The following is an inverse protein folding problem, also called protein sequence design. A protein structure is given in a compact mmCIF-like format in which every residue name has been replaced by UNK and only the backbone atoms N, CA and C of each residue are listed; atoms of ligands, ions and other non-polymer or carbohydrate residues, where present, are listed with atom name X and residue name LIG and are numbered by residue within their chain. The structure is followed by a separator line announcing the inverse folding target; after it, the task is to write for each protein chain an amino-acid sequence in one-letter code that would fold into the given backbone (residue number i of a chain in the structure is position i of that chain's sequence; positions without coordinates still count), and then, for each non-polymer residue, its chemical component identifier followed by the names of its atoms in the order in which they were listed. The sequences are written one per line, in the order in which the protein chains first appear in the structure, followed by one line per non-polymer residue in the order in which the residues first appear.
data_IF_870731810896
#
_entry.id   IF_870731810896
#
_cell.length_a   1.000
_cell.length_b   1.000
_cell.length_c   1.000
_cell.angle_alpha   90.00
_cell.angle_beta   90.00
_cell.angle_gamma   90.00
#
_symmetry.space_group_name_H-M   'P 1'
#
loop_
_entity.id
_entity.type
_entity.pdbx_description
1 polymer ?
#
# COMPACT_ATOMS: atom_id res chain seq x y z
N UNK A 1 -5.45 -3.16 66.94
CA UNK A 1 -4.04 -2.76 65.66
C UNK A 1 -4.29 -1.84 64.81
N UNK A 2 -4.15 -1.44 64.03
CA UNK A 2 -4.31 -0.05 63.62
C UNK A 2 -5.21 -0.03 62.16
N UNK A 3 -5.87 0.24 62.13
CA UNK A 3 -6.85 0.42 60.77
C UNK A 3 -6.82 1.79 60.00
N UNK A 4 -5.61 3.07 60.58
CA UNK A 4 -5.62 4.30 59.75
C UNK A 4 -5.03 4.47 58.88
N UNK A 5 -3.57 3.37 57.94
CA UNK A 5 -2.81 3.56 56.94
C UNK A 5 -3.31 3.52 55.67
N UNK A 6 -4.60 2.92 55.66
CA UNK A 6 -4.75 2.44 54.03
C UNK A 6 -5.81 3.91 53.28
N UNK A 7 -6.24 5.09 54.01
CA UNK A 7 -6.86 6.14 53.27
C UNK A 7 -5.44 6.85 52.86
N UNK A 8 -4.48 7.01 53.84
CA UNK A 8 -3.26 7.74 53.69
C UNK A 8 -2.87 6.99 52.34
N UNK A 9 -2.27 5.55 52.38
CA UNK A 9 -1.92 5.22 51.12
C UNK A 9 -2.56 5.18 49.95
N UNK A 10 -3.85 5.41 49.63
CA UNK A 10 -4.59 5.15 48.78
C UNK A 10 -4.63 7.31 48.33
N UNK A 11 -4.28 7.81 49.21
CA UNK A 11 -4.08 9.10 48.77
C UNK A 11 -2.79 9.83 48.41
N UNK A 12 -1.53 8.85 48.41
CA UNK A 12 -0.21 8.87 48.11
C UNK A 12 -0.19 8.17 46.80
N UNK A 13 -1.09 7.30 46.67
CA UNK A 13 -0.66 6.30 45.22
C UNK A 13 -1.78 6.83 44.10
N UNK A 14 -2.69 7.21 44.54
CA UNK A 14 -3.37 8.05 43.48
C UNK A 14 -3.19 8.96 42.38
N UNK A 15 -2.36 10.52 43.20
CA UNK A 15 -1.68 11.16 42.10
C UNK A 15 -0.20 10.32 41.14
N UNK A 16 0.05 9.26 41.79
CA UNK A 16 1.03 8.96 41.25
C UNK A 16 0.80 7.92 39.86
N UNK A 17 -0.31 7.42 39.96
CA UNK A 17 -1.03 6.22 38.94
C UNK A 17 -1.38 7.03 38.05
N UNK A 18 -2.40 8.33 38.58
CA UNK A 18 -2.45 9.33 37.69
C UNK A 18 -1.65 10.01 36.83
N UNK A 19 -0.55 10.27 37.38
CA UNK A 19 0.77 11.26 36.67
C UNK A 19 1.26 10.00 35.15
N UNK A 20 1.28 8.62 36.17
CA UNK A 20 1.65 7.38 34.78
C UNK A 20 0.74 7.30 33.75
N UNK A 21 -0.60 7.14 33.95
CA UNK A 21 -1.39 7.16 33.09
C UNK A 21 -1.49 8.91 32.12
N UNK A 22 -1.53 9.54 32.55
CA UNK A 22 -0.86 11.13 32.11
C UNK A 22 -0.23 11.03 31.23
N UNK A 23 1.05 10.43 32.01
CA UNK A 23 2.53 9.99 31.04
C UNK A 23 2.09 9.24 29.75
N UNK A 24 1.35 8.05 30.15
CA UNK A 24 1.42 6.88 28.50
C UNK A 24 0.39 7.45 27.64
N UNK A 25 -0.37 8.18 28.44
CA UNK A 25 -1.76 9.08 27.28
C UNK A 25 -0.94 10.19 26.54
N UNK A 26 -0.04 11.00 26.76
CA UNK A 26 0.42 11.76 26.49
C UNK A 26 1.60 11.52 24.81
N UNK A 27 2.44 9.94 25.97
CA UNK A 27 3.24 9.41 25.15
C UNK A 27 2.19 9.04 23.56
N UNK A 28 1.30 8.38 23.71
CA UNK A 28 0.25 7.51 22.82
C UNK A 28 -0.11 8.95 21.89
N UNK A 29 -0.40 10.07 22.46
CA UNK A 29 -0.72 11.14 21.57
C UNK A 29 0.87 11.69 20.73
N UNK A 30 1.87 11.89 21.35
CA UNK A 30 2.95 12.28 20.53
C UNK A 30 3.30 10.97 19.60
N UNK A 31 3.39 9.79 20.14
CA UNK A 31 3.15 8.58 18.89
C UNK A 31 2.91 8.92 18.02
N UNK A 32 1.27 8.85 18.00
CA UNK A 32 -0.15 8.78 17.11
C UNK A 32 0.47 9.98 16.22
N UNK A 33 0.81 11.34 16.83
CA UNK A 33 0.81 12.32 15.73
C UNK A 33 2.25 12.52 14.75
N UNK A 34 3.42 11.55 15.94
CA UNK A 34 4.38 11.13 14.67
C UNK A 34 4.13 10.47 13.73
N UNK A 35 3.46 9.86 13.65
CA UNK A 35 2.94 8.45 12.71
C UNK A 35 2.38 8.88 12.10
N UNK A 36 1.14 9.98 12.19
CA UNK A 36 0.47 10.52 11.07
C UNK A 36 1.21 11.25 9.94
N UNK A 37 2.21 11.86 10.95
CA UNK A 37 3.08 13.10 9.76
C UNK A 37 3.87 12.18 9.21
N UNK A 38 4.69 11.37 9.75
CA UNK A 38 5.78 10.41 8.78
C UNK A 38 4.98 9.31 8.10
N UNK A 39 3.96 8.94 8.00
CA UNK A 39 3.52 8.25 7.22
C UNK A 39 2.99 8.64 5.61
N UNK A 40 2.49 10.07 5.74
CA UNK A 40 2.50 10.38 4.73
C UNK A 40 3.97 11.09 4.00
N UNK A 41 4.68 11.58 4.86
CA UNK A 41 5.83 11.96 4.22
C UNK A 41 6.52 10.94 3.41
N UNK A 42 6.47 9.83 4.32
CA UNK A 42 7.41 8.61 3.72
C UNK A 42 6.45 8.29 1.92
N UNK A 43 5.77 8.35 2.28
CA UNK A 43 4.29 7.86 1.01
C UNK A 43 4.48 9.03 -0.22
N UNK A 44 4.70 9.86 0.25
CA UNK A 44 5.10 10.88 -0.63
C UNK A 44 6.62 11.04 -1.43
N UNK A 45 7.32 10.84 -0.07
CA UNK A 45 9.06 10.32 -0.85
C UNK A 45 9.31 9.06 -1.77
N UNK A 46 8.16 7.91 -1.60
CA UNK A 46 8.28 6.71 -2.05
C UNK A 46 7.48 7.29 -3.24
N UNK A 47 6.83 7.81 -3.54
CA UNK A 47 5.79 8.18 -5.20
C UNK A 47 6.99 9.23 -5.58
N UNK A 48 7.79 9.92 -5.06
CA UNK A 48 8.44 10.55 -5.75
C UNK A 48 10.01 10.03 -6.16
N UNK A 49 10.53 8.87 -5.65
CA UNK A 49 12.17 8.19 -5.52
C UNK A 49 12.24 8.41 -6.67
N UNK A 50 11.47 8.03 -7.93
CA UNK A 50 11.45 8.36 -9.29
C UNK A 50 12.62 9.03 -9.42
N UNK A 51 12.27 10.32 -9.55
CA UNK A 51 12.92 11.85 -9.74
C UNK A 51 14.56 11.75 -9.11
N UNK A 52 14.90 11.30 -8.38
CA UNK A 52 16.09 11.09 -7.66
C UNK A 52 17.24 10.09 -8.30
N UNK A 53 16.57 9.66 -9.74
CA UNK A 53 17.17 8.76 -10.29
C UNK A 53 17.20 8.71 -11.83
N UNK A 54 18.44 8.80 -12.46
CA UNK A 54 18.20 9.26 -13.91
C UNK A 54 17.32 8.49 -14.95
N UNK A 55 16.23 8.49 -16.04
CA UNK A 55 16.07 7.31 -16.57
C UNK A 55 17.02 6.15 -17.23
N UNK A 56 18.20 6.96 -17.39
CA UNK A 56 19.16 6.40 -18.22
C UNK A 56 20.78 6.49 -17.41
N UNK A 57 21.37 5.73 -17.50
CA UNK A 57 22.59 5.56 -17.70
C UNK A 57 23.65 6.63 -18.67
N UNK A 58 24.59 7.70 -18.58
CA UNK A 58 25.46 8.21 -18.96
C UNK A 58 25.88 6.89 -19.87
N UNK A 59 26.59 5.93 -19.68
CA UNK A 59 26.68 4.63 -20.69
C UNK A 59 25.44 4.35 -22.02
N UNK A 60 24.34 4.44 -21.23
CA UNK A 60 23.32 4.15 -22.16
C UNK A 60 22.97 5.58 -23.16
N UNK A 61 23.34 6.54 -22.66
CA UNK A 61 22.96 7.85 -23.54
C UNK A 61 23.87 8.00 -24.82
N UNK A 62 25.20 7.49 -24.45
CA UNK A 62 26.07 7.68 -25.05
C UNK A 62 25.91 6.32 -26.18
N UNK A 63 25.47 5.20 -25.86
CA UNK A 63 25.51 3.69 -26.77
C UNK A 63 24.19 4.49 -28.03
N UNK A 64 23.24 4.98 -27.23
CA UNK A 64 21.94 5.20 -27.98
C UNK A 64 22.75 5.82 -29.30
N UNK A 65 23.21 7.39 -28.82
CA UNK A 65 23.39 8.94 -29.04
C UNK A 65 24.37 7.78 -30.72
N UNK A 66 25.43 7.18 -30.29
CA UNK A 66 26.33 6.33 -31.45
C UNK A 66 25.78 5.13 -32.27
N UNK A 67 24.75 4.59 -32.17
CA UNK A 67 23.55 3.94 -32.40
C UNK A 67 22.81 4.98 -33.66
N UNK A 68 22.19 5.98 -32.67
CA UNK A 68 21.65 6.92 -34.15
C UNK A 68 22.50 7.43 -34.99
N UNK A 69 23.61 7.56 -35.08
CA UNK A 69 24.55 8.25 -35.46
C UNK A 69 24.71 6.90 -36.61
N UNK A 70 24.97 5.88 -36.47
CA UNK A 70 25.28 5.03 -37.15
C UNK A 70 24.08 4.71 -37.69
N UNK A 71 23.05 4.83 -37.41
CA UNK A 71 22.11 4.19 -38.29
C UNK A 71 20.92 5.69 -39.34
N UNK A 72 21.88 6.62 -38.91
CA UNK A 72 21.77 7.69 -40.13
C UNK A 72 22.78 7.52 -40.83
N UNK A 73 23.78 7.09 -41.05
CA UNK A 73 25.06 6.73 -41.84
C UNK A 73 24.83 5.64 -42.59
N UNK A 74 24.31 4.62 -42.49
CA UNK A 74 23.39 3.70 -42.56
C UNK A 74 22.52 3.55 -43.40
N UNK A 75 21.63 4.27 -43.47
CA UNK A 75 20.69 4.86 -44.17
C UNK A 75 21.20 5.73 -45.32
N UNK A 76 21.93 6.71 -45.35
CA UNK A 76 22.80 7.26 -46.39
C UNK A 76 23.57 6.57 -47.67
N UNK A 77 24.23 5.80 -46.45
CA UNK A 77 24.91 4.72 -47.66
C UNK A 77 23.99 3.46 -48.09
N UNK A 78 22.59 3.03 -47.71
CA UNK A 78 22.13 2.27 -48.58
C UNK A 78 21.26 3.07 -49.03
N UNK A 79 21.33 4.24 -49.41
CA UNK A 79 20.13 5.09 -50.11
C UNK A 79 21.46 5.53 -51.78
N UNK A 80 22.66 5.68 -51.11
CA UNK A 80 23.65 5.48 -52.66
C UNK A 80 23.75 4.37 -53.24
N UNK A 81 23.88 3.28 -52.59
CA UNK A 81 23.35 1.72 -52.44
C UNK A 81 22.26 1.70 -53.63
N UNK A 82 20.92 1.70 -53.22
CA UNK A 82 20.22 1.43 -53.99
C UNK A 82 20.32 2.27 -55.21
N UNK A 83 21.06 3.26 -55.83
CA UNK A 83 21.47 3.92 -56.70
C UNK A 83 22.92 2.97 -57.62
N UNK A 84 23.31 2.61 -56.80
CA UNK A 84 24.44 1.68 -57.65
C UNK A 84 24.46 0.04 -57.71
N UNK A 85 25.86 -0.59 -58.31
CA UNK A 85 25.10 -2.37 -58.56
C UNK A 85 26.58 -2.74 -56.86
N UNK A 86 26.42 -3.91 -57.07
CA UNK A 86 26.88 -5.01 -56.67
C UNK A 86 28.71 -4.93 -56.68
N UNK A 87 29.72 -4.19 -55.68
CA UNK A 87 31.24 -4.64 -56.39
C UNK A 87 31.80 -3.39 -56.82
N UNK A 88 30.82 -1.96 -56.67
CA UNK A 88 31.52 -0.83 -56.42
C UNK A 88 31.51 -0.22 -55.56
N UNK A 89 32.52 0.70 -55.14
CA UNK A 89 33.20 1.53 -53.95
C UNK A 89 31.98 1.78 -52.83
N UNK A 90 31.13 1.78 -53.34
CA UNK A 90 30.06 2.57 -52.59
C UNK A 90 28.90 0.99 -52.13
N UNK A 91 29.33 -0.23 -52.38
CA UNK A 91 29.03 -1.62 -51.57
C UNK A 91 29.63 -1.60 -50.65
N UNK A 92 30.90 -1.59 -50.83
CA UNK A 92 32.09 -1.88 -49.91
C UNK A 92 31.72 -0.86 -48.39
N UNK A 93 31.40 0.54 -48.51
CA UNK A 93 31.45 1.37 -47.69
C UNK A 93 30.12 1.02 -47.32
N UNK A 94 29.15 0.63 -47.78
CA UNK A 94 27.17 0.25 -47.10
C UNK A 94 28.11 -0.95 -46.24
N UNK A 95 28.86 -1.78 -46.90
CA UNK A 95 29.06 -2.97 -45.79
C UNK A 95 29.81 -2.93 -44.14
N UNK A 96 30.45 -1.72 -44.64
CA UNK A 96 31.23 -1.35 -43.35
C UNK A 96 30.30 -0.51 -42.40
N UNK A 97 29.71 0.10 -43.29
CA UNK A 97 29.08 1.18 -42.17
C UNK A 97 27.70 0.59 -41.40
N UNK A 98 27.21 -0.79 -42.11
CA UNK A 98 26.26 -1.85 -41.73
C UNK A 98 26.95 -2.42 -40.21
N UNK A 99 28.05 -3.06 -40.49
CA UNK A 99 29.03 -3.39 -39.35
C UNK A 99 28.86 -2.77 -38.37
N UNK A 100 29.22 -1.55 -38.43
CA UNK A 100 29.30 -0.27 -37.37
C UNK A 100 27.97 -0.33 -36.65
N UNK A 101 27.02 -0.25 -37.50
CA UNK A 101 25.63 -0.01 -36.88
C UNK A 101 25.14 -1.09 -36.24
N UNK A 102 25.14 -2.51 -36.84
CA UNK A 102 25.56 -3.62 -35.72
C UNK A 102 25.76 -3.65 -34.82
N UNK A 103 27.69 -3.47 -34.11
CA UNK A 103 28.22 -3.16 -33.41
C UNK A 103 27.65 -2.40 -32.36
N UNK A 104 27.56 -1.29 -32.99
CA UNK A 104 26.44 0.04 -32.05
C UNK A 104 25.44 -0.57 -31.37
N UNK A 105 24.41 -1.34 -32.09
CA UNK A 105 23.72 -1.80 -31.90
C UNK A 105 23.80 -2.71 -30.58
N UNK A 106 24.47 -4.02 -30.45
CA UNK A 106 25.09 -4.78 -29.58
C UNK A 106 24.92 -4.27 -28.61
N UNK A 107 26.22 -3.01 -28.65
CA UNK A 107 26.30 -2.31 -27.78
C UNK A 107 25.09 -1.91 -26.64
N UNK A 108 24.32 -1.05 -27.67
CA UNK A 108 23.21 -0.56 -26.98
C UNK A 108 22.50 -1.61 -26.23
N UNK A 109 22.19 -2.62 -26.88
CA UNK A 109 21.76 -3.88 -26.31
C UNK A 109 22.22 -4.28 -24.73
N UNK A 110 23.42 -4.53 -24.83
CA UNK A 110 24.25 -4.62 -23.75
C UNK A 110 23.72 -3.84 -22.46
N UNK A 111 24.01 -2.56 -22.49
CA UNK A 111 23.61 -0.97 -22.16
C UNK A 111 22.23 -1.02 -21.64
N UNK A 112 21.17 -1.58 -22.56
CA UNK A 112 19.67 -1.89 -21.89
C UNK A 112 19.61 -3.17 -20.97
N UNK A 113 20.33 -3.93 -21.02
CA UNK A 113 20.30 -5.69 -20.22
C UNK A 113 20.88 -4.79 -19.00
N UNK A 114 22.07 -4.51 -19.11
CA UNK A 114 23.17 -3.75 -17.90
C UNK A 114 21.81 -2.60 -17.02
N UNK A 115 20.98 -2.35 -17.22
CA UNK A 115 20.73 -1.30 -16.58
C UNK A 115 19.10 -1.87 -16.24
N UNK A 116 18.85 -2.97 -17.03
CA UNK A 116 17.27 -3.08 -16.58
C UNK A 116 16.95 -3.98 -15.08
N UNK A 117 16.19 -3.85 -14.52
CA UNK A 117 15.77 -4.04 -13.38
C UNK A 117 14.63 -4.88 -13.24
N UNK A 118 14.48 -6.32 -13.00
CA UNK A 118 13.20 -6.98 -13.17
C UNK A 118 12.92 -6.71 -14.67
N UNK A 119 11.17 -6.51 -14.56
CA UNK A 119 11.19 -6.44 -16.07
C UNK A 119 11.13 -4.98 -17.31
N UNK A 120 11.83 -3.80 -16.10
CA UNK A 120 11.96 -2.69 -16.50
C UNK A 120 13.19 -2.34 -16.92
N UNK A 121 12.94 -1.36 -18.36
CA UNK A 121 14.48 -1.13 -18.91
C UNK A 121 15.11 -0.29 -18.04
N UNK A 122 14.87 0.42 -16.84
CA UNK A 122 15.87 1.34 -16.12
C UNK A 122 15.10 1.24 -14.60
N UNK A 123 16.16 1.09 -13.60
CA UNK A 123 15.91 1.54 -11.84
C UNK A 123 14.87 2.90 -11.91
N UNK A 124 15.05 3.60 -12.69
CA UNK A 124 13.92 5.01 -12.50
C UNK A 124 12.22 4.33 -12.57
N UNK A 125 11.89 3.56 -14.07
CA UNK A 125 11.03 3.14 -14.60
C UNK A 125 10.33 2.24 -13.36
N UNK A 126 11.57 1.33 -12.54
CA UNK A 126 10.84 0.31 -11.58
C UNK A 126 10.34 0.89 -10.23
N UNK A 127 11.16 2.24 -9.95
CA UNK A 127 10.95 3.17 -8.88
C UNK A 127 9.67 4.02 -9.43
N UNK A 128 9.50 4.40 -10.04
CA UNK A 128 8.19 5.24 -10.83
C UNK A 128 6.68 4.28 -10.61
N UNK A 129 6.98 2.84 -11.15
CA UNK A 129 6.08 1.88 -10.76
C UNK A 129 5.82 1.73 -9.79
N UNK A 130 6.70 1.07 -8.75
CA UNK A 130 6.71 0.56 -7.51
C UNK A 130 6.40 2.01 -6.58
N UNK A 131 6.76 2.72 -6.26
CA UNK A 131 6.48 3.72 -5.41
C UNK A 131 5.27 3.99 -5.31
N UNK A 132 5.09 4.73 -6.57
CA UNK A 132 3.21 4.82 -7.05
C UNK A 132 2.54 3.94 -6.10
N UNK A 133 2.77 2.22 -6.58
CA UNK A 133 1.99 1.67 -6.63
C UNK A 133 1.57 1.11 -5.35
N UNK A 134 2.64 1.65 -4.58
CA UNK A 134 3.16 1.23 -2.68
C UNK A 134 2.43 2.26 -2.48
N UNK A 135 2.32 3.61 -3.10
CA UNK A 135 1.59 4.79 -2.33
C UNK A 135 0.07 4.54 -2.18
N UNK A 136 -0.29 4.04 -3.46
CA UNK A 136 -2.00 3.57 -3.67
C UNK A 136 -2.02 2.70 -3.01
N UNK A 137 -1.37 1.02 -2.78
CA UNK A 137 -1.99 0.56 -1.68
C UNK A 137 -2.25 0.91 -0.42
N UNK A 138 -1.19 1.98 0.25
CA UNK A 138 -1.31 2.23 1.44
C UNK A 138 -2.65 3.17 1.40
N UNK A 139 -3.43 4.34 0.32
CA UNK A 139 -4.09 5.15 0.45
C UNK A 139 -5.44 4.36 0.84
N UNK A 140 -5.25 2.86 -0.24
CA UNK A 140 -6.50 2.46 -0.35
C UNK A 140 -7.20 1.82 0.43
N UNK A 141 -6.33 1.22 1.27
CA UNK A 141 -5.82 0.79 2.85
C UNK A 141 -6.80 1.90 3.58
N UNK A 142 -6.02 2.70 3.98
CA UNK A 142 -6.25 3.55 4.55
C UNK A 142 -8.15 4.47 4.23
N UNK A 143 -7.98 4.63 2.77
CA UNK A 143 -9.62 4.46 2.45
C UNK A 143 -10.42 3.12 3.19
N UNK A 144 -10.44 2.53 2.86
CA UNK A 144 -10.64 1.01 3.35
C UNK A 144 -11.39 1.56 4.45
N UNK A 145 -10.28 1.61 5.83
CA UNK A 145 -10.51 1.68 7.06
C UNK A 145 -11.49 2.92 7.16
N UNK A 146 -11.69 4.06 6.68
CA UNK A 146 -12.09 5.18 6.98
C UNK A 146 -13.79 4.46 6.49
N UNK A 147 -14.13 3.55 5.44
CA UNK A 147 -15.36 3.70 5.01
C UNK A 147 -15.76 2.84 5.99
N UNK A 148 -15.12 1.36 6.30
CA UNK A 148 -15.50 0.55 8.05
C UNK A 148 -16.05 1.34 8.78
N UNK A 149 -15.30 2.68 9.53
CA UNK A 149 -15.11 3.47 10.55
C UNK A 149 -16.52 4.55 10.92
N UNK A 150 -16.59 5.18 9.45
CA UNK A 150 -17.40 6.04 9.44
C UNK A 150 -18.68 6.18 8.53
N UNK A 151 -18.93 5.10 8.09
CA UNK A 151 -19.93 5.41 6.62
C UNK A 151 -20.91 4.64 7.45
N UNK A 152 -22.12 4.88 8.03
CA UNK A 152 -22.66 4.34 8.98
C UNK A 152 -23.65 3.25 8.25
N UNK A 153 -23.48 2.03 8.60
CA UNK A 153 -24.35 0.67 7.59
C UNK A 153 -26.11 0.59 7.77
N UNK A 154 -26.61 1.66 8.96
CA UNK A 154 -27.89 1.43 8.61
C UNK A 154 -28.84 2.42 8.13
N UNK A 155 -28.40 3.53 7.22
CA UNK A 155 -29.08 3.99 6.76
C UNK A 155 -29.39 3.77 4.85
N UNK A 156 -28.25 3.22 4.68
CA UNK A 156 -27.89 3.52 2.64
C UNK A 156 -27.21 2.07 2.77
N UNK A 157 -27.77 0.32 3.37
CA UNK A 157 -26.78 -0.31 2.95
C UNK A 157 -25.87 -1.11 1.25
N UNK A 158 -26.96 -0.48 0.80
CA UNK A 158 -26.15 -0.36 -1.31
C UNK A 158 -24.94 0.45 -1.24
N UNK A 159 -25.19 1.67 -0.07
CA UNK A 159 -24.17 2.66 -0.33
C UNK A 159 -22.70 2.58 0.04
N UNK A 160 -22.56 1.37 1.55
CA UNK A 160 -21.92 1.01 2.14
C UNK A 160 -21.59 0.32 1.45
N UNK A 161 -21.94 -1.03 1.23
CA UNK A 161 -21.72 -2.12 0.05
C UNK A 161 -21.03 -1.70 -0.80
N UNK A 162 -21.26 -0.66 -2.08
CA UNK A 162 -20.93 0.22 -2.89
C UNK A 162 -19.39 0.54 -3.09
N UNK A 163 -19.37 1.31 -1.81
CA UNK A 163 -18.20 2.27 -1.88
C UNK A 163 -16.91 1.05 -1.19
N UNK A 164 -17.19 -0.23 -0.39
CA UNK A 164 -16.34 -1.01 -0.23
C UNK A 164 -15.84 -1.32 -1.51
N UNK A 165 -17.00 -2.43 -2.08
CA UNK A 165 -16.83 -2.72 -3.74
C UNK A 165 -15.69 -2.28 -4.38
N UNK A 166 -15.85 -1.02 -4.74
CA UNK A 166 -14.84 0.36 -4.92
C UNK A 166 -13.57 0.20 -5.02
N UNK A 167 -13.12 0.17 -3.53
CA UNK A 167 -11.99 0.37 -2.56
C UNK A 167 -11.51 -1.14 -3.07
N UNK A 168 -12.36 -1.77 -2.42
CA UNK A 168 -11.54 -3.32 -2.69
C UNK A 168 -11.11 -3.57 -3.97
N UNK A 169 -11.91 -3.55 -5.57
CA UNK A 169 -11.44 -3.32 -6.72
C UNK A 169 -10.05 -2.84 -7.12
N UNK A 170 -10.13 -1.54 -6.46
CA UNK A 170 -9.10 -0.34 -6.68
C UNK A 170 -7.94 -1.00 -6.14
N UNK A 171 -8.45 -1.75 -4.63
CA UNK A 171 -6.88 -2.37 -4.17
C UNK A 171 -6.39 -3.30 -5.15
N UNK A 172 -7.22 -4.04 -5.56
CA UNK A 172 -6.98 -5.35 -6.23
C UNK A 172 -6.34 -5.25 -7.55
N UNK A 173 -6.82 -4.14 -7.96
CA UNK A 173 -5.48 -4.13 -9.33
C UNK A 173 -4.44 -3.68 -8.86
N UNK A 174 -4.15 -2.65 -7.83
CA UNK A 174 -2.79 -2.48 -7.20
C UNK A 174 -1.92 -3.37 -6.67
N UNK A 175 -2.55 -4.52 -6.09
CA UNK A 175 -2.44 -5.89 -5.68
C UNK A 175 -1.43 -6.44 -7.54
N UNK A 176 -2.59 -6.50 -7.70
CA UNK A 176 -1.97 -7.13 -9.80
C UNK A 176 -0.96 -6.33 -10.30
N UNK A 177 -1.05 -5.00 -9.95
CA UNK A 177 -0.17 -4.16 -10.61
C UNK A 177 1.42 -4.63 -10.22
N UNK A 178 1.46 -4.54 -8.03
CA UNK A 178 2.76 -5.17 -7.81
C UNK A 178 3.19 -6.65 -8.56
N UNK A 179 2.10 -7.51 -8.30
CA UNK A 179 2.62 -8.61 -9.16
C UNK A 179 3.37 -8.57 -10.14
N UNK A 180 2.85 -7.82 -11.13
CA UNK A 180 3.35 -7.18 -12.58
C UNK A 180 4.71 -6.90 -12.51
N UNK A 181 4.86 -5.83 -11.30
CA UNK A 181 6.30 -5.16 -11.45
C UNK A 181 7.84 -6.24 -11.04
N UNK A 182 7.05 -7.76 -10.43
CA UNK A 182 7.87 -8.35 -9.94
C UNK A 182 8.03 -9.56 -11.14
N UNK A 183 7.11 -10.14 -11.67
CA UNK A 183 6.93 -11.06 -12.62
C UNK A 183 6.85 -10.58 -14.29
N UNK A 184 7.68 -11.21 -15.14
CA UNK A 184 7.42 -11.28 -16.82
C UNK A 184 6.03 -12.03 -16.70
N UNK A 185 4.98 -11.59 -17.50
CA UNK A 185 3.69 -12.37 -17.52
C UNK A 185 3.93 -12.41 -19.37
N UNK A 186 3.84 -13.71 -19.64
CA UNK A 186 3.03 -13.49 -21.40
C UNK A 186 2.00 -12.25 -20.99
N UNK A 187 1.68 -11.96 -22.43
CA UNK A 187 0.31 -11.23 -22.66
C UNK A 187 -0.97 -11.69 -22.52
N UNK A 188 -1.57 -11.97 -21.50
CA UNK A 188 -2.93 -12.32 -21.31
C UNK A 188 -3.44 -11.08 -22.19
N UNK A 189 -4.60 -12.03 -22.23
CA UNK A 189 -5.56 -11.70 -23.14
C UNK A 189 -6.73 -10.99 -22.28
N UNK A 190 -7.24 -9.30 -22.63
CA UNK A 190 -8.38 -8.39 -22.15
C UNK A 190 -9.06 -8.93 -20.59
N UNK A 191 -9.65 -10.18 -21.34
CA UNK A 191 -10.69 -10.97 -20.68
C UNK A 191 -10.33 -11.55 -19.64
N UNK A 192 -8.87 -12.09 -20.32
CA UNK A 192 -8.14 -12.67 -18.33
C UNK A 192 -8.01 -11.79 -17.87
N UNK A 193 -7.55 -10.46 -17.69
CA UNK A 193 -7.38 -9.48 -17.25
C UNK A 193 -8.50 -8.96 -16.04
N UNK A 194 -9.37 -9.20 -16.93
CA UNK A 194 -11.02 -8.53 -16.41
C UNK A 194 -11.36 -9.73 -14.60
N UNK A 195 -11.21 -10.98 -15.71
CA UNK A 195 -11.75 -12.14 -15.09
C UNK A 195 -10.37 -12.29 -13.57
N UNK A 196 -9.39 -12.12 -13.75
CA UNK A 196 -8.81 -12.46 -12.97
C UNK A 196 -8.80 -11.10 -11.73
N UNK A 197 -9.09 -10.09 -12.02
CA UNK A 197 -8.78 -9.08 -11.34
C UNK A 197 -10.70 -9.38 -10.22
N UNK A 198 -11.52 -9.31 -11.06
CA UNK A 198 -12.82 -9.65 -10.75
C UNK A 198 -12.70 -10.80 -9.54
N UNK A 199 -12.16 -11.77 -9.83
CA UNK A 199 -12.22 -13.11 -8.75
C UNK A 199 -11.08 -12.26 -7.72
N UNK A 200 -10.22 -12.07 -8.10
CA UNK A 200 -9.33 -11.58 -6.87
C UNK A 200 -9.53 -10.55 -5.81
N UNK A 201 -10.78 -9.66 -6.74
CA UNK A 201 -11.26 -8.40 -5.85
C UNK A 201 -12.65 -8.96 -4.79
N UNK A 202 -12.79 -10.10 -5.27
CA UNK A 202 -14.12 -11.07 -4.47
C UNK A 202 -13.48 -11.82 -3.59
N UNK A 203 -12.44 -12.35 -3.54
CA UNK A 203 -11.45 -13.20 -2.85
C UNK A 203 -10.99 -11.77 -1.57
N UNK A 204 -10.51 -10.82 -2.12
CA UNK A 204 -10.16 -9.84 -0.99
C UNK A 204 -11.42 -9.33 -0.06
N UNK A 205 -12.25 -9.29 -0.44
CA UNK A 205 -13.76 -8.77 -0.04
C UNK A 205 -14.17 -9.62 0.76
N UNK A 206 -13.70 -10.94 0.70
CA UNK A 206 -14.53 -12.20 1.21
C UNK A 206 -13.49 -12.13 2.62
N UNK A 207 -12.11 -11.94 2.50
CA UNK A 207 -11.08 -11.76 3.73
C UNK A 207 -11.30 -10.85 4.42
N UNK A 208 -11.30 -9.50 3.90
CA UNK A 208 -12.17 -8.84 4.45
C UNK A 208 -13.47 -8.84 5.20
N UNK A 209 -14.31 -9.29 4.76
CA UNK A 209 -15.49 -9.19 5.05
C UNK A 209 -15.59 -10.76 6.79
N UNK A 210 -14.62 -11.15 6.28
CA UNK A 210 -13.98 -12.03 7.62
C UNK A 210 -13.46 -11.61 8.52
N UNK A 211 -12.33 -10.58 8.53
CA UNK A 211 -11.53 -10.72 9.26
C UNK A 211 -11.86 -8.73 10.06
N UNK A 212 -13.80 -8.19 9.55
CA UNK A 212 -14.24 -7.70 10.23
C UNK A 212 -15.32 -8.11 10.74
N UNK A 213 -15.80 -9.10 10.68
CA UNK A 213 -16.52 -10.38 11.49
C UNK A 213 -16.10 -10.99 12.92
N UNK A 214 -14.97 -10.66 12.65
CA UNK A 214 -13.85 -11.49 14.05
C UNK A 214 -13.43 -10.35 14.45
N UNK A 215 -13.40 -9.16 14.02
CA UNK A 215 -13.25 -7.62 15.26
C UNK A 215 -14.14 -7.48 16.24
N UNK A 216 -14.29 -8.06 17.70
CA UNK A 216 -15.16 -7.43 18.29
C UNK A 216 -14.74 -5.75 18.16
N UNK A 217 -16.46 -5.42 18.00
CA UNK A 217 -16.08 -3.77 17.94
C UNK A 217 -15.93 -3.37 19.70
N UNK A 218 -16.11 -2.03 19.21
CA UNK A 218 -15.72 -1.00 20.32
C UNK A 218 -17.10 -1.79 20.95
N UNK A 219 -18.17 -1.59 20.77
CA UNK A 219 -19.47 -1.47 21.48
C UNK A 219 -19.08 -3.26 22.30
N UNK A 220 -18.75 -4.08 22.08
CA UNK A 220 -18.96 -5.47 22.21
C UNK A 220 -18.06 -5.26 23.32
N UNK A 221 -16.79 -4.60 23.39
CA UNK A 221 -15.78 -4.60 24.18
C UNK A 221 -16.39 -3.15 25.20
N UNK A 222 -17.40 -2.46 25.45
CA UNK A 222 -17.44 -1.55 26.01
C UNK A 222 -18.79 -2.77 26.75
N UNK A 223 -19.64 -3.37 25.99
CA UNK A 223 -20.83 -4.22 27.33
C UNK A 223 -19.64 -5.12 27.88
N UNK A 224 -18.56 -5.99 27.38
CA UNK A 224 -17.92 -6.84 28.05
C UNK A 224 -17.66 -6.20 29.51
N UNK A 225 -16.65 -4.40 29.28
CA UNK A 225 -16.40 -4.14 30.64
C UNK A 225 -17.62 -3.59 31.31
N UNK A 226 -18.89 -3.47 30.49
CA UNK A 226 -19.92 -2.65 31.58
C UNK A 226 -20.62 -4.28 32.57
N UNK A 227 -20.36 -5.35 31.18
CA UNK A 227 -20.69 -6.71 32.24
C UNK A 227 -20.16 -7.36 33.40
N UNK A 228 -18.65 -6.47 32.95
CA UNK A 228 -17.86 -7.20 34.09
C UNK A 228 -17.43 -5.91 35.50
N UNK A 229 -17.64 -4.68 34.91
CA UNK A 229 -18.47 -3.90 35.91
C UNK A 229 -19.45 -4.10 36.40
N UNK A 230 -20.86 -4.75 36.25
CA UNK A 230 -21.76 -5.44 36.85
C UNK A 230 -21.42 -6.34 37.73
N UNK A 231 -20.73 -7.35 37.53
CA UNK A 231 -20.18 -8.66 38.13
C UNK A 231 -19.94 -8.04 39.22
N UNK A 232 -18.82 -7.03 39.09
CA UNK A 232 -18.02 -6.71 40.56
C UNK A 232 -19.23 -5.67 41.03
N UNK A 233 -19.39 -5.32 41.04
CA UNK A 233 -20.35 -4.06 41.55
C UNK A 233 -21.40 -5.32 42.16
N UNK A 234 -22.07 -6.26 41.73
CA UNK A 234 -23.27 -7.13 42.06
C UNK A 234 -22.16 -8.62 43.69
N UNK A 235 -21.12 -8.73 42.95
CA UNK A 235 -20.41 -9.47 44.21
C UNK A 235 -20.31 -9.31 45.43
N UNK A 236 -19.68 -7.56 45.06
CA UNK A 236 -19.23 -6.42 46.07
C UNK A 236 -20.36 -5.98 47.44
N UNK A 237 -21.76 -6.30 46.20
CA UNK A 237 -22.91 -5.59 47.28
C UNK A 237 -23.10 -6.15 48.09
N UNK A 238 -24.00 -5.50 49.15
CA UNK A 238 -24.42 -6.14 50.61
C UNK A 238 -25.82 -7.32 50.09
N UNK A 239 -25.45 -8.03 50.59
CA UNK A 239 -26.90 -9.26 50.31
C UNK A 239 -28.24 -8.31 50.35
N UNK A 240 -28.49 -7.15 51.47
CA UNK A 240 -29.46 -6.71 51.33
C UNK A 240 -29.80 -5.68 49.77
N UNK A 241 -29.07 -5.51 49.24
CA UNK A 241 -29.52 -4.54 47.94
C UNK A 241 -29.18 -4.81 46.87
N UNK A 242 -29.08 -6.34 47.00
CA UNK A 242 -28.64 -7.13 46.15
C UNK A 242 -30.02 -6.93 45.13
N UNK A 243 -31.37 -7.29 45.23
CA UNK A 243 -32.55 -7.30 44.76
C UNK A 243 -32.70 -5.82 43.80
N UNK A 244 -32.39 -4.64 44.27
CA UNK A 244 -32.55 -3.23 43.59
C UNK A 244 -31.24 -3.52 42.72
N UNK A 245 -30.06 -3.79 42.83
CA UNK A 245 -29.17 -3.73 41.83
C UNK A 245 -29.52 -4.69 41.13
N UNK A 246 -30.00 -6.36 40.86
CA UNK A 246 -30.41 -6.71 39.44
C UNK A 246 -31.71 -5.94 39.45
N UNK A 247 -32.69 -5.66 39.57
CA UNK A 247 -33.77 -4.54 39.14
C UNK A 247 -33.10 -3.79 37.74
N UNK A 248 -31.71 -2.92 38.77
CA UNK A 248 -30.86 -2.25 38.02
C UNK A 248 -31.09 -2.73 36.54
N UNK A 249 -29.87 -3.79 37.06
CA UNK A 249 -29.24 -4.76 35.65
C UNK A 249 -30.40 -4.99 34.64
N UNK A 250 -31.42 -5.90 35.34
CA UNK A 250 -32.48 -5.94 34.33
C UNK A 250 -32.69 -4.53 33.20
N UNK A 251 -33.59 -3.84 33.81
CA UNK A 251 -34.10 -2.59 33.23
C UNK A 251 -32.95 -2.05 32.20
N UNK A 252 -31.46 -1.85 32.40
CA UNK A 252 -30.22 -1.88 31.75
C UNK A 252 -30.40 -2.91 30.39
N UNK A 253 -30.81 -3.96 30.69
CA UNK A 253 -31.23 -5.20 29.79
C UNK A 253 -32.12 -5.14 29.20
N UNK A 254 -32.86 -4.28 29.46
CA UNK A 254 -34.66 -4.48 28.51
C UNK A 254 -34.47 -3.15 27.81
N UNK A 255 -33.35 -2.30 27.55
CA UNK A 255 -33.32 -1.13 27.08
C UNK A 255 -32.44 -1.53 25.71
N UNK A 256 -32.00 -2.99 25.38
CA UNK A 256 -31.42 -3.38 24.65
C UNK A 256 -32.76 -3.74 23.28
#
# INVERSE_FOLDING_TARGET
MKNKNYLGLIKEIQPQILGMELRKRRWRRTKNLVFYILIPILLVVLSLSYRAVDPFTESYKKADKNFQLAKKRNSISLTQLKNMSKGTMEYRDYIRVNKIKKEAFNKREKEIENQRVFSFDSKHYFLERFGRNVADIFISVFAFFLIIRYVPKKNNSLVYFGSQLIVVSYLSTKLFVTFWIFQKFEDYSLMQYLLVTLFSSLIILAVVFYLMRFSKREEENLLDVLMNLLKFTFKNTKPEKREEMLEMIKKIASHK
#
